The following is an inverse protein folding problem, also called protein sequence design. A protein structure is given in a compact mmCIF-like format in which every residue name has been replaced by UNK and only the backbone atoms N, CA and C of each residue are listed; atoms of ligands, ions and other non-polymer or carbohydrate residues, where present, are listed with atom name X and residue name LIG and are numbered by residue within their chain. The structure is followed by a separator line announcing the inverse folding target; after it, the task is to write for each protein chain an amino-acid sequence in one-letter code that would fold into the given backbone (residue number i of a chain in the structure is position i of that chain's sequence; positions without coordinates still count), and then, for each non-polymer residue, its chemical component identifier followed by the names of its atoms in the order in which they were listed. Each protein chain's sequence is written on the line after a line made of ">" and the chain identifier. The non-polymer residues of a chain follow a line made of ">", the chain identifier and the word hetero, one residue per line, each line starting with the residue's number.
data_IF_482544945980
#
_entry.id   IF_482544945980
#
_cell.length_a   1.000
_cell.length_b   1.000
_cell.length_c   1.000
_cell.angle_alpha   90.00
_cell.angle_beta   90.00
_cell.angle_gamma   90.00
#
_symmetry.space_group_name_H-M   'P 1'
#
loop_
_entity.id
_entity.type
_entity.pdbx_description
1 polymer ?
#
# COMPACT_ATOMS: atom_id res chain seq x y z
N UNK A 1 27.49 -17.19 49.73
CA UNK A 1 26.80 -16.17 48.82
C UNK A 1 25.90 -17.15 48.15
N UNK A 2 24.30 -17.59 48.56
CA UNK A 2 23.53 -17.99 48.11
C UNK A 2 22.81 -17.20 47.45
N UNK A 3 22.94 -17.79 45.95
CA UNK A 3 22.23 -17.21 44.81
C UNK A 3 20.46 -17.29 44.69
N UNK A 4 19.88 -16.53 45.00
CA UNK A 4 18.43 -16.29 45.01
C UNK A 4 17.97 -16.43 43.63
N UNK A 5 17.26 -17.92 43.77
CA UNK A 5 16.78 -18.37 42.13
C UNK A 5 14.95 -17.40 42.02
N UNK A 6 15.16 -16.27 41.48
CA UNK A 6 14.35 -15.30 41.40
C UNK A 6 12.69 -16.15 40.75
N UNK A 7 13.21 -17.64 40.31
CA UNK A 7 11.91 -17.93 39.47
C UNK A 7 11.69 -19.00 39.74
N UNK A 8 12.23 -19.70 40.95
CA UNK A 8 11.78 -21.26 41.16
C UNK A 8 10.28 -21.36 41.62
N UNK A 9 9.11 -20.33 41.69
CA UNK A 9 8.01 -19.97 41.99
C UNK A 9 6.74 -20.06 41.04
N UNK A 10 7.66 -20.01 39.47
CA UNK A 10 7.02 -19.98 38.10
C UNK A 10 6.57 -21.52 37.64
N UNK A 11 5.55 -22.16 38.29
CA UNK A 11 5.45 -23.80 38.14
C UNK A 11 5.32 -23.73 36.62
N UNK A 12 5.56 -25.16 35.98
CA UNK A 12 5.87 -25.48 34.28
C UNK A 12 4.68 -24.43 33.75
N UNK A 13 4.89 -24.18 32.56
CA UNK A 13 4.33 -23.86 31.62
C UNK A 13 2.99 -24.66 31.06
N UNK A 14 1.21 -24.70 31.11
CA UNK A 14 0.78 -25.20 31.35
C UNK A 14 0.82 -24.87 29.30
N UNK A 15 0.82 -26.66 28.95
CA UNK A 15 0.76 -26.78 27.63
C UNK A 15 -0.38 -26.08 26.70
N UNK A 16 0.09 -24.80 25.90
CA UNK A 16 -1.16 -25.03 24.57
C UNK A 16 -1.87 -25.60 24.40
N UNK A 17 -3.41 -25.81 24.77
CA UNK A 17 -3.85 -26.44 24.25
C UNK A 17 -4.45 -25.95 22.64
N UNK A 18 -4.46 -27.05 21.56
CA UNK A 18 -4.09 -26.98 20.47
C UNK A 18 -5.50 -25.49 20.01
N UNK A 19 -5.02 -24.27 19.34
CA UNK A 19 -6.76 -23.78 19.20
C UNK A 19 -7.37 -24.62 17.78
N UNK A 20 -8.67 -24.31 17.81
CA UNK A 20 -9.40 -25.27 16.42
C UNK A 20 -8.49 -24.44 15.33
N UNK A 21 -7.69 -24.82 14.28
CA UNK A 21 -7.75 -24.64 12.97
C UNK A 21 -9.13 -23.78 12.55
N UNK A 22 -8.66 -22.25 12.39
CA UNK A 22 -9.88 -21.34 11.95
C UNK A 22 -9.61 -21.38 10.43
N UNK A 23 -10.65 -22.06 10.12
CA UNK A 23 -10.90 -22.28 8.74
C UNK A 23 -11.54 -20.74 8.50
N UNK A 24 -11.17 -20.18 7.40
CA UNK A 24 -11.38 -18.95 7.22
C UNK A 24 -13.36 -19.31 6.07
N UNK A 25 -14.18 -18.29 6.22
CA UNK A 25 -15.20 -18.80 4.84
C UNK A 25 -14.80 -18.44 3.84
N UNK A 26 -15.11 -19.41 2.89
CA UNK A 26 -13.97 -19.28 1.30
C UNK A 26 -14.92 -17.81 0.84
N UNK A 27 -14.17 -17.27 0.18
CA UNK A 27 -14.75 -16.27 -0.91
C UNK A 27 -16.40 -17.11 -1.56
N UNK A 28 -17.32 -16.66 -1.37
CA UNK A 28 -18.23 -17.23 -2.44
C UNK A 28 -18.24 -16.48 -3.76
N UNK A 29 -17.72 -17.42 -4.37
CA UNK A 29 -17.66 -16.89 -6.35
C UNK A 29 -18.82 -16.52 -6.92
N UNK A 30 -18.95 -15.43 -7.25
CA UNK A 30 -20.36 -14.50 -7.73
C UNK A 30 -20.34 -12.75 -7.96
N UNK A 31 -19.16 -12.29 -7.53
CA UNK A 31 -19.17 -10.59 -8.33
C UNK A 31 -17.53 -10.35 -8.85
N UNK A 32 -16.99 -10.81 -9.65
CA UNK A 32 -16.04 -10.10 -10.52
C UNK A 32 -16.91 -9.37 -11.67
N UNK A 33 -16.50 -8.19 -12.11
CA UNK A 33 -16.65 -7.61 -13.32
C UNK A 33 -16.53 -8.74 -14.47
N UNK A 34 -16.99 -8.59 -15.96
CA UNK A 34 -16.75 -10.00 -16.69
C UNK A 34 -15.02 -9.96 -17.36
N UNK A 35 -14.91 -11.71 -16.97
CA UNK A 35 -13.67 -12.72 -17.21
C UNK A 35 -12.81 -11.71 -17.76
N UNK A 36 -11.87 -11.20 -17.98
CA UNK A 36 -10.54 -10.75 -18.73
C UNK A 36 -10.13 -12.09 -19.26
N UNK A 37 -10.29 -12.18 -20.50
CA UNK A 37 -9.87 -13.51 -20.98
C UNK A 37 -8.69 -14.17 -20.28
N UNK A 38 -8.90 -15.07 -20.29
CA UNK A 38 -7.62 -15.92 -19.90
C UNK A 38 -6.16 -16.03 -20.84
N UNK A 39 -5.06 -15.18 -20.07
CA UNK A 39 -3.78 -15.03 -20.75
C UNK A 39 -3.54 -16.50 -21.12
N UNK A 40 -3.28 -16.59 -22.52
CA UNK A 40 -3.03 -17.81 -23.35
C UNK A 40 -1.82 -18.08 -22.51
N UNK A 41 -2.03 -19.60 -21.50
CA UNK A 41 -0.66 -20.20 -21.38
C UNK A 41 0.49 -20.08 -21.80
N UNK A 42 1.25 -19.78 -21.78
CA UNK A 42 2.78 -19.46 -22.78
C UNK A 42 3.40 -21.03 -22.94
N UNK A 43 3.14 -21.44 -23.87
CA UNK A 43 3.79 -22.54 -24.30
C UNK A 43 4.91 -22.73 -23.76
N UNK A 44 4.90 -24.20 -22.95
CA UNK A 44 6.09 -24.41 -22.30
C UNK A 44 7.56 -24.49 -23.31
N UNK A 45 8.23 -23.11 -22.88
CA UNK A 45 9.42 -22.80 -23.38
C UNK A 45 10.50 -23.70 -22.72
N UNK A 46 11.09 -24.40 -22.91
CA UNK A 46 12.26 -25.61 -22.70
C UNK A 46 12.71 -24.91 -21.39
N UNK A 47 12.36 -25.85 -19.89
CA UNK A 47 13.38 -25.54 -18.65
C UNK A 47 14.49 -24.22 -18.89
N UNK A 48 14.37 -23.76 -18.41
CA UNK A 48 15.35 -22.52 -17.82
C UNK A 48 15.85 -23.25 -16.55
N UNK A 49 17.27 -23.42 -16.20
CA UNK A 49 17.94 -24.19 -15.41
C UNK A 49 17.53 -23.22 -13.99
N UNK A 50 18.25 -23.38 -13.22
CA UNK A 50 17.67 -23.73 -11.48
C UNK A 50 17.69 -21.73 -11.49
N UNK A 51 16.89 -21.14 -11.24
CA UNK A 51 17.02 -19.65 -11.43
C UNK A 51 18.01 -19.17 -10.71
N UNK A 52 18.58 -18.16 -11.13
CA UNK A 52 19.87 -17.67 -10.20
C UNK A 52 19.16 -16.72 -9.52
N UNK A 53 19.42 -17.49 -7.86
CA UNK A 53 19.04 -16.31 -7.03
C UNK A 53 19.14 -14.88 -7.32
N UNK A 54 18.09 -14.47 -7.22
CA UNK A 54 18.29 -12.64 -7.56
C UNK A 54 19.19 -12.83 -5.87
N UNK A 55 20.68 -12.46 -6.92
CA UNK A 55 21.86 -11.61 -5.92
C UNK A 55 21.07 -10.22 -5.50
N UNK A 56 20.65 -9.81 -3.94
CA UNK A 56 19.62 -9.03 -3.64
C UNK A 56 20.69 -7.65 -4.17
N UNK A 57 20.03 -7.34 -4.91
CA UNK A 57 20.62 -6.56 -5.82
C UNK A 57 20.58 -4.89 -5.30
N UNK A 58 21.79 -5.26 -4.70
CA UNK A 58 22.53 -3.61 -4.30
C UNK A 58 22.45 -2.63 -5.33
N UNK A 59 21.79 -2.52 -6.42
CA UNK A 59 21.59 -1.28 -7.09
C UNK A 59 20.73 -0.40 -5.70
N UNK A 60 21.48 0.77 -5.16
CA UNK A 60 20.21 1.51 -4.03
C UNK A 60 19.68 2.32 -5.38
N UNK A 61 18.40 1.89 -5.28
CA UNK A 61 17.27 2.39 -5.67
C UNK A 61 17.38 3.74 -4.23
N UNK A 62 17.93 5.14 -5.21
CA UNK A 62 18.17 6.50 -4.64
C UNK A 62 17.34 6.92 -3.15
N UNK A 63 16.46 5.72 -2.74
CA UNK A 63 15.62 5.97 -1.56
C UNK A 63 15.90 7.22 -0.71
N UNK A 64 16.73 7.01 0.31
CA UNK A 64 17.41 8.19 0.80
C UNK A 64 16.69 9.28 0.04
N UNK A 65 17.96 9.69 -1.29
CA UNK A 65 18.01 10.32 -2.06
C UNK A 65 16.99 11.02 -2.64
N UNK A 66 15.92 10.04 -3.07
CA UNK A 66 14.36 10.24 -3.11
C UNK A 66 13.50 10.86 -2.21
N UNK A 67 13.63 10.58 -0.73
CA UNK A 67 13.19 11.11 0.38
C UNK A 67 13.75 12.34 0.76
N UNK A 68 15.14 12.55 0.90
CA UNK A 68 15.69 13.75 0.95
C UNK A 68 14.96 14.72 -0.52
N UNK A 69 14.86 14.53 -1.42
CA UNK A 69 14.84 15.28 -2.53
C UNK A 69 13.07 15.43 -2.48
N UNK A 70 12.30 15.06 -1.89
CA UNK A 70 10.82 15.01 -1.41
C UNK A 70 10.88 16.04 -0.28
N UNK A 71 11.53 15.78 0.80
CA UNK A 71 11.19 16.63 1.86
C UNK A 71 12.29 18.24 1.99
N UNK A 72 13.25 18.06 0.94
CA UNK A 72 14.03 19.81 0.20
C UNK A 72 13.22 20.37 -0.08
N UNK A 73 12.44 19.47 -1.01
CA UNK A 73 11.09 20.85 -2.09
C UNK A 73 9.76 21.01 -1.06
N UNK A 74 9.77 20.23 -0.24
CA UNK A 74 8.43 20.70 0.62
C UNK A 74 9.02 21.64 1.17
N UNK A 75 9.97 21.79 2.08
CA UNK A 75 10.27 22.36 3.37
C UNK A 75 10.92 23.85 2.64
N UNK A 76 11.98 23.52 1.42
CA UNK A 76 12.19 25.22 0.06
C UNK A 76 11.08 26.00 -0.25
N UNK A 77 9.97 25.31 -0.26
CA UNK A 77 8.50 25.74 -0.66
C UNK A 77 7.98 26.19 -0.27
N UNK A 78 8.26 26.42 1.36
CA UNK A 78 7.50 26.74 2.17
C UNK A 78 6.20 25.76 2.87
N UNK A 79 6.28 24.58 2.71
CA UNK A 79 5.01 23.64 2.54
C UNK A 79 4.65 23.39 3.78
N UNK A 80 4.75 23.97 4.77
CA UNK A 80 4.94 24.15 6.69
C UNK A 80 4.84 22.30 7.09
N UNK A 81 4.22 21.69 8.15
CA UNK A 81 3.82 21.03 8.86
C UNK A 81 3.44 19.87 8.50
N UNK A 82 2.52 20.12 6.85
CA UNK A 82 1.38 18.95 6.90
C UNK A 82 2.19 17.79 6.41
N UNK A 83 2.90 16.92 6.86
CA UNK A 83 3.49 15.81 6.29
C UNK A 83 2.77 14.61 5.54
N UNK A 84 1.09 15.01 5.59
CA UNK A 84 0.43 14.11 4.63
C UNK A 84 0.14 14.40 3.44
N UNK A 85 0.43 15.87 3.11
CA UNK A 85 0.65 16.34 1.89
C UNK A 85 1.55 15.73 1.04
N UNK A 86 2.85 15.95 1.14
CA UNK A 86 4.04 15.50 0.18
C UNK A 86 3.61 13.85 0.34
N UNK A 87 3.40 12.95 1.16
CA UNK A 87 2.88 11.91 1.13
C UNK A 87 2.11 11.27 0.24
N UNK A 88 0.97 11.84 0.07
CA UNK A 88 -0.16 12.13 -0.47
C UNK A 88 0.02 11.90 -2.08
N UNK A 89 0.91 13.02 -2.66
CA UNK A 89 1.63 12.98 -3.58
C UNK A 89 2.29 12.07 -4.07
N UNK A 90 3.28 11.36 -3.17
CA UNK A 90 3.82 9.87 -3.31
C UNK A 90 2.87 8.85 -4.02
N UNK A 91 2.03 8.86 -2.58
CA UNK A 91 1.18 7.88 -2.82
C UNK A 91 0.33 8.05 -3.98
N UNK A 92 0.02 9.48 -4.66
CA UNK A 92 -0.82 9.25 -5.78
C UNK A 92 -0.16 8.66 -7.01
N UNK A 93 1.18 9.36 -6.82
CA UNK A 93 1.72 8.28 -8.13
C UNK A 93 2.34 7.53 -8.33
N UNK A 94 2.53 6.67 -6.95
CA UNK A 94 2.85 4.91 -6.86
C UNK A 94 1.59 4.39 -6.98
N UNK A 95 0.32 4.65 -6.74
CA UNK A 95 -0.95 4.23 -7.16
C UNK A 95 -1.37 4.70 -8.36
N UNK A 96 -0.80 5.83 -9.32
CA UNK A 96 -1.30 5.61 -10.46
C UNK A 96 -1.64 4.37 -11.28
N UNK A 97 -2.98 4.73 -12.07
CA UNK A 97 -3.07 3.21 -12.30
C UNK A 97 -2.68 2.87 -13.87
N UNK A 98 -2.44 3.80 -14.75
CA UNK A 98 -1.34 3.35 -15.94
C UNK A 98 -0.24 3.04 -15.50
N UNK A 99 0.24 1.55 -15.76
CA UNK A 99 1.53 1.51 -15.50
C UNK A 99 2.45 1.53 -16.89
N UNK A 100 3.47 0.57 -16.84
CA UNK A 100 4.37 0.59 -17.87
C UNK A 100 4.77 1.75 -18.80
N UNK A 101 4.28 3.04 -18.63
CA UNK A 101 4.55 4.58 -19.39
C UNK A 101 5.16 5.08 -18.76
N UNK A 102 6.15 4.95 -17.41
CA UNK A 102 6.62 5.89 -16.70
C UNK A 102 7.27 7.40 -17.31
N UNK A 103 7.80 7.62 -18.39
CA UNK A 103 8.24 8.65 -19.73
C UNK A 103 6.99 9.73 -19.40
N UNK A 104 6.19 8.54 -20.28
CA UNK A 104 5.09 9.89 -20.62
C UNK A 104 3.94 10.32 -19.37
N UNK A 105 3.66 9.77 -18.44
CA UNK A 105 3.42 10.21 -17.66
C UNK A 105 3.81 11.24 -16.65
N UNK A 106 5.26 10.96 -16.86
CA UNK A 106 5.97 12.36 -16.10
C UNK A 106 5.83 13.64 -16.90
N UNK A 107 6.06 13.26 -18.62
CA UNK A 107 5.74 14.65 -18.62
C UNK A 107 4.47 15.00 -18.94
N UNK A 108 3.16 14.26 -18.94
CA UNK A 108 2.07 14.43 -18.85
C UNK A 108 1.86 15.30 -17.12
N UNK A 109 2.82 14.92 -16.19
CA UNK A 109 2.10 15.31 -14.59
C UNK A 109 2.73 16.85 -14.62
N UNK A 110 3.83 16.84 -15.23
CA UNK A 110 4.93 18.13 -15.38
C UNK A 110 4.22 19.46 -16.16
N UNK A 111 3.00 18.99 -16.86
CA UNK A 111 2.45 20.05 -18.02
C UNK A 111 1.12 19.98 -17.19
N UNK A 112 0.60 19.64 -15.96
CA UNK A 112 -0.17 20.06 -15.07
C UNK A 112 -0.12 21.09 -14.05
N UNK A 113 -1.31 22.45 -13.68
CA UNK A 113 -1.50 23.47 -13.09
C UNK A 113 -1.38 22.33 -11.49
N UNK A 114 -1.35 23.56 -10.39
CA UNK A 114 -1.70 22.75 -9.02
C UNK A 114 -3.16 22.04 -9.04
N UNK A 115 -4.13 23.11 -9.35
CA UNK A 115 -5.83 22.66 -9.33
C UNK A 115 -6.12 21.11 -10.09
N UNK A 116 -5.09 21.04 -11.36
CA UNK A 116 -5.44 19.66 -12.07
C UNK A 116 -4.87 18.85 -11.57
N UNK A 117 -3.10 18.78 -10.67
CA UNK A 117 -2.80 17.92 -9.79
C UNK A 117 -3.55 17.57 -8.23
N UNK A 118 -4.26 18.95 -8.16
CA UNK A 118 -5.70 18.21 -6.89
C UNK A 118 -6.40 17.14 -7.09
N UNK A 119 -6.59 17.66 -8.49
CA UNK A 119 -7.63 16.42 -9.04
C UNK A 119 -7.54 15.31 -9.33
N UNK A 120 -5.83 15.24 -10.15
CA UNK A 120 -5.17 13.52 -9.83
C UNK A 120 -5.08 13.25 -8.81
N UNK A 121 -4.78 13.52 -7.59
CA UNK A 121 -4.79 13.41 -6.20
C UNK A 121 -6.71 12.29 -5.93
N UNK A 122 -7.30 13.05 -5.90
CA UNK A 122 -8.75 12.66 -6.03
C UNK A 122 -9.39 11.56 -6.86
N UNK A 123 -9.11 11.32 -8.15
CA UNK A 123 -8.98 10.71 -8.95
C UNK A 123 -8.48 9.38 -8.61
N UNK A 124 -7.56 9.38 -8.39
CA UNK A 124 -6.67 8.13 -7.98
C UNK A 124 -6.97 7.55 -6.61
N UNK A 125 -7.45 8.39 -5.13
CA UNK A 125 -7.85 8.38 -4.46
C UNK A 125 -9.75 7.03 -4.75
N UNK A 126 -10.24 8.03 -5.58
CA UNK A 126 -11.71 7.32 -6.09
C UNK A 126 -11.19 5.84 -7.07
N UNK A 127 -10.66 5.92 -8.08
CA UNK A 127 -9.73 4.61 -8.48
C UNK A 127 -9.85 3.67 -7.66
N UNK A 128 -8.88 3.96 -6.89
CA UNK A 128 -8.63 2.65 -5.80
C UNK A 128 -9.54 2.20 -4.17
N UNK A 129 -10.36 3.56 -4.33
CA UNK A 129 -11.62 3.28 -3.21
C UNK A 129 -12.42 2.22 -4.14
N UNK A 130 -12.92 2.25 -5.25
CA UNK A 130 -14.01 1.35 -5.99
C UNK A 130 -13.04 -0.32 -5.62
N UNK A 131 -11.88 -0.04 -5.59
CA UNK A 131 -11.40 -1.93 -5.97
C UNK A 131 -10.87 -2.06 -4.48
N UNK A 132 -10.49 -1.35 -3.62
CA UNK A 132 -9.50 -1.35 -2.52
C UNK A 132 -10.41 -0.60 -1.31
N UNK A 133 -11.35 -0.26 -1.18
CA UNK A 133 -11.78 0.59 -0.48
C UNK A 133 -11.60 0.52 1.71
N UNK A 134 -11.39 -0.42 1.67
CA UNK A 134 -10.58 -1.05 3.17
C UNK A 134 -9.12 -0.15 3.31
N UNK A 135 -8.17 -0.23 2.02
CA UNK A 135 -6.72 -0.07 2.40
C UNK A 135 -6.88 1.53 1.91
N UNK A 136 -7.69 2.58 0.98
CA UNK A 136 -8.00 3.33 0.82
C UNK A 136 -8.85 4.43 1.92
N UNK A 137 -9.43 3.68 2.52
CA UNK A 137 -10.28 4.19 4.01
C UNK A 137 -8.91 4.33 4.83
N UNK A 138 -8.00 3.63 5.10
CA UNK A 138 -7.25 3.51 5.85
C UNK A 138 -6.18 4.24 5.46
N UNK A 139 -6.14 4.39 4.56
CA UNK A 139 -4.87 5.57 3.74
C UNK A 139 -5.69 7.02 3.67
N UNK A 140 -6.95 7.22 3.98
CA UNK A 140 -7.37 8.28 3.72
C UNK A 140 -6.81 9.64 4.00
N UNK A 141 -6.27 9.95 5.07
CA UNK A 141 -5.37 11.17 5.31
C UNK A 141 -4.18 11.38 4.37
N UNK A 142 -3.84 10.78 3.00
CA UNK A 142 -3.18 10.95 2.03
C UNK A 142 -4.15 11.79 1.27
N UNK A 143 -4.96 11.14 0.91
CA UNK A 143 -5.82 12.36 0.17
C UNK A 143 -7.21 12.93 0.50
N UNK A 144 -7.10 12.66 1.66
CA UNK A 144 -8.43 14.15 1.85
C UNK A 144 -8.35 15.53 1.61
N UNK A 145 -6.95 15.61 2.16
CA UNK A 145 -6.44 17.20 1.57
C UNK A 145 -6.60 17.62 0.17
N UNK A 146 -6.50 16.73 -0.95
CA UNK A 146 -7.27 17.62 -1.91
C UNK A 146 -8.45 17.67 -2.30
N UNK A 147 -9.49 17.49 -1.45
CA UNK A 147 -10.81 17.99 -1.00
C UNK A 147 -10.95 19.53 -0.74
N UNK A 148 -9.67 20.17 0.00
CA UNK A 148 -9.96 20.99 0.92
C UNK A 148 -9.26 22.12 -0.37
N UNK A 149 -9.69 22.62 -1.52
CA UNK A 149 -9.25 23.21 -2.33
C UNK A 149 -9.33 24.97 -2.61
N UNK A 150 -10.36 25.06 -1.56
CA UNK A 150 -10.35 26.69 -1.48
C UNK A 150 -10.05 26.99 -0.16
N UNK A 151 -9.01 26.33 0.25
CA UNK A 151 -8.21 26.81 1.75
C UNK A 151 -6.92 26.95 0.85
N UNK A 152 -6.04 26.61 0.01
CA UNK A 152 -4.79 26.84 -0.34
C UNK A 152 -4.43 28.43 -0.64
N UNK A 153 -3.47 28.55 0.27
CA UNK A 153 -2.78 29.83 -0.16
C UNK A 153 -1.57 29.75 -1.79
N UNK A 154 -1.60 30.36 -2.35
CA UNK A 154 -0.53 30.63 -3.59
C UNK A 154 0.81 29.55 -3.11
N UNK A 155 1.11 30.14 -1.93
CA UNK A 155 2.60 29.33 -1.34
C UNK A 155 2.19 27.86 -1.41
N UNK A 156 1.47 27.71 -0.81
CA UNK A 156 1.12 25.87 -0.70
C UNK A 156 0.93 25.47 -1.86
N UNK A 157 -0.04 25.98 -2.58
CA UNK A 157 -0.06 25.88 -4.08
C UNK A 157 0.82 25.20 -4.81
N UNK A 158 2.14 26.52 -4.66
CA UNK A 158 3.85 25.88 -5.04
C UNK A 158 4.27 25.31 -4.67
N UNK A 159 4.08 24.96 -3.25
CA UNK A 159 4.55 23.69 -2.62
C UNK A 159 3.95 22.27 -3.05
N UNK A 160 3.19 22.14 -3.18
CA UNK A 160 2.45 21.00 -3.38
C UNK A 160 3.00 20.84 -5.15
N UNK A 161 3.44 21.41 -6.17
CA UNK A 161 3.49 21.45 -7.13
C UNK A 161 5.40 21.01 -7.07
N UNK A 162 5.95 22.20 -6.51
CA UNK A 162 7.19 21.67 -6.54
C UNK A 162 7.80 20.45 -6.10
N UNK A 163 6.85 19.55 -5.07
CA UNK A 163 6.47 18.03 -4.54
C UNK A 163 6.41 16.92 -5.72
N UNK A 164 5.24 17.63 -6.32
CA UNK A 164 5.17 16.64 -7.60
C UNK A 164 6.61 16.73 -8.59
N UNK A 165 6.78 17.78 -8.95
CA UNK A 165 8.10 17.64 -9.76
C UNK A 165 9.25 16.81 -8.72
N UNK A 166 9.47 17.10 -7.95
CA UNK A 166 10.19 16.51 -7.05
C UNK A 166 10.53 15.14 -7.17
N UNK A 167 9.12 14.09 -7.20
CA UNK A 167 9.07 13.27 -7.00
C UNK A 167 8.78 12.44 -8.41
N UNK A 168 8.92 13.64 -9.61
CA UNK A 168 9.34 12.77 -11.16
C UNK A 168 10.49 12.91 -11.27
N UNK A 169 11.05 14.05 -11.32
CA UNK A 169 12.47 14.01 -11.42
C UNK A 169 13.24 13.03 -10.95
N UNK A 170 12.55 12.43 -9.49
CA UNK A 170 13.54 11.57 -9.01
C UNK A 170 12.98 10.34 -9.26
N UNK A 171 12.25 10.17 -10.65
CA UNK A 171 12.22 8.68 -10.96
C UNK A 171 11.15 8.07 -10.45
N UNK A 172 9.75 8.50 -9.38
CA UNK A 172 8.68 7.94 -8.55
C UNK A 172 7.76 7.10 -9.19
N UNK A 173 8.00 7.08 -10.57
CA UNK A 173 6.91 6.39 -11.49
C UNK A 173 7.84 5.31 -12.42
N UNK A 174 9.13 5.53 -12.65
CA UNK A 174 10.04 4.72 -12.87
C UNK A 174 9.89 3.14 -11.67
N UNK A 175 9.71 3.53 -10.55
CA UNK A 175 9.98 3.12 -9.19
C UNK A 175 8.54 1.91 -9.08
N UNK A 176 7.69 2.53 -9.14
CA UNK A 176 6.33 1.90 -8.80
C UNK A 176 5.29 1.96 -9.99
N UNK A 177 6.11 2.43 -11.72
CA UNK A 177 5.14 1.98 -12.77
C UNK A 177 5.00 0.89 -13.53
N UNK A 178 5.85 -0.32 -12.65
CA UNK A 178 5.69 -1.26 -13.64
C UNK A 178 4.36 -2.02 -13.54
N UNK A 179 4.24 -2.93 -14.77
CA UNK A 179 3.19 -4.00 -14.75
C UNK A 179 3.78 -5.46 -13.75
N UNK A 180 4.55 -5.56 -13.38
CA UNK A 180 4.96 -6.52 -12.20
C UNK A 180 5.17 -5.58 -11.07
N UNK A 181 4.21 -6.16 -10.01
CA UNK A 181 4.44 -5.95 -8.55
C UNK A 181 5.56 -6.38 -8.38
N UNK A 182 6.38 -6.94 -8.55
CA UNK A 182 8.18 -7.36 -8.05
C UNK A 182 8.39 -6.31 -8.37
N UNK A 183 8.72 -5.82 -9.45
CA UNK A 183 9.44 -4.67 -9.73
C UNK A 183 9.03 -3.37 -8.94
N UNK A 184 8.12 -2.74 -8.55
CA UNK A 184 7.05 -2.49 -7.90
C UNK A 184 7.44 -2.26 -6.47
N UNK A 185 7.98 -3.29 -5.60
CA UNK A 185 8.29 -3.56 -4.43
C UNK A 185 9.95 -3.52 -4.13
N UNK A 186 10.75 -3.39 -4.71
CA UNK A 186 12.63 -3.33 -4.98
C UNK A 186 12.66 -2.00 -4.10
N UNK A 187 11.45 -0.54 -3.74
CA UNK A 187 11.68 0.34 -2.76
C UNK A 187 10.56 0.85 -2.20
N UNK A 188 10.72 0.74 -1.01
CA UNK A 188 9.53 1.95 -0.39
C UNK A 188 9.54 3.36 -0.09
N UNK A 189 8.92 3.46 -1.23
CA UNK A 189 8.94 5.07 -1.75
C UNK A 189 8.28 6.14 -0.32
N UNK A 190 7.45 5.08 0.10
CA UNK A 190 6.93 5.68 1.58
C UNK A 190 7.70 6.08 2.69
N UNK A 191 8.18 4.76 2.60
CA UNK A 191 9.09 4.89 3.90
C UNK A 191 10.56 5.80 4.17
N UNK A 192 10.65 5.92 2.97
CA UNK A 192 11.71 7.06 2.62
C UNK A 192 11.36 8.38 2.89
N UNK A 193 9.84 8.66 1.92
CA UNK A 193 9.56 9.79 2.73
C UNK A 193 8.82 10.54 3.97
N UNK A 194 8.32 9.80 4.48
CA UNK A 194 8.02 9.42 6.01
C UNK A 194 9.38 10.11 6.48
N UNK A 195 10.21 9.04 6.80
CA UNK A 195 11.37 9.18 7.35
C UNK A 195 12.17 10.78 7.34
N UNK A 196 12.43 10.81 5.95
CA UNK A 196 12.60 12.07 5.74
C UNK A 196 11.99 13.44 5.66
N UNK A 197 10.74 13.58 5.63
CA UNK A 197 10.04 14.37 6.02
C UNK A 197 9.82 14.88 7.81
N UNK A 198 9.94 13.64 8.40
CA UNK A 198 10.04 13.57 10.14
C UNK A 198 11.65 14.48 10.42
N UNK A 199 11.58 15.22 11.32
CA UNK A 199 12.23 15.83 12.15
C UNK A 199 13.50 15.44 12.78
N UNK A 200 14.69 15.20 12.68
CA UNK A 200 15.77 14.25 13.65
C UNK A 200 15.71 14.11 14.51
N UNK A 201 15.13 14.85 15.13
CA UNK A 201 15.03 15.22 17.12
C UNK A 201 13.62 14.01 16.93
N UNK A 202 12.45 14.11 16.48
CA UNK A 202 11.62 13.31 16.74
C UNK A 202 11.90 11.97 16.46
N UNK A 203 12.87 11.50 15.63
CA UNK A 203 13.40 10.44 14.94
C UNK A 203 14.27 9.89 16.84
N UNK A 204 14.61 10.71 17.25
CA UNK A 204 15.60 10.21 18.28
C UNK A 204 15.03 9.93 19.47
N UNK A 205 13.73 10.48 19.33
CA UNK A 205 12.75 10.79 20.58
C UNK A 205 11.98 9.14 20.77
N UNK A 206 11.15 8.79 19.50
CA UNK A 206 10.40 7.94 19.03
C UNK A 206 10.76 6.99 18.93
N UNK A 207 12.64 6.51 18.93
CA UNK A 207 12.97 4.86 19.27
C UNK A 207 12.81 4.02 17.71
N UNK A 208 12.23 4.78 17.00
CA UNK A 208 11.83 4.71 15.58
C UNK A 208 13.22 4.32 14.39
N UNK A 209 13.45 2.89 14.61
CA UNK A 209 14.74 2.81 13.89
C UNK A 209 13.87 1.80 12.69
N UNK A 210 14.25 2.13 11.75
CA UNK A 210 14.10 1.41 10.32
C UNK A 210 14.84 0.36 10.21
N UNK A 211 14.06 -0.76 10.36
CA UNK A 211 14.89 -2.44 10.17
C UNK A 211 15.57 -2.05 8.79
N UNK A 212 16.50 -2.63 8.38
CA UNK A 212 17.31 -2.61 7.28
C UNK A 212 16.54 -3.47 6.60
N UNK A 213 16.36 -3.85 5.35
CA UNK A 213 15.90 -4.51 4.22
C UNK A 213 16.66 -5.95 4.16
N UNK A 214 18.24 -6.35 4.22
CA UNK A 214 18.59 -7.60 4.54
C UNK A 214 18.24 -7.88 5.82
N UNK A 215 18.04 -7.09 7.09
CA UNK A 215 17.79 -7.75 7.83
C UNK A 215 16.10 -8.57 7.81
N UNK A 216 15.08 -7.37 7.53
CA UNK A 216 13.87 -8.22 6.70
C UNK A 216 14.21 -9.24 5.91
N UNK A 217 15.03 -9.37 5.13
CA UNK A 217 14.93 -10.55 3.91
C UNK A 217 15.32 -11.62 4.57
N UNK A 218 16.62 -11.49 5.79
CA UNK A 218 16.83 -12.64 6.39
C UNK A 218 15.66 -13.25 7.36
N UNK A 219 14.98 -12.29 8.24
CA UNK A 219 13.85 -13.02 8.56
C UNK A 219 12.83 -13.69 8.06
N UNK A 220 12.35 -12.93 7.06
CA UNK A 220 11.88 -13.52 6.29
C UNK A 220 12.25 -15.22 5.51
N UNK A 221 13.20 -15.02 5.19
CA UNK A 221 13.24 -16.22 4.56
C UNK A 221 13.65 -17.64 5.51
N UNK A 222 13.76 -17.16 7.36
CA UNK A 222 13.90 -17.99 8.16
C UNK A 222 12.38 -18.35 8.65
N UNK A 223 11.47 -17.19 8.93
CA UNK A 223 9.93 -17.39 8.91
C UNK A 223 9.43 -18.23 8.04
N UNK A 224 9.71 -17.88 6.74
CA UNK A 224 8.49 -18.79 6.12
C UNK A 224 9.24 -20.05 5.44
N UNK A 225 10.49 -20.25 5.43
CA UNK A 225 11.08 -21.44 5.05
C UNK A 225 11.51 -21.22 3.23
N UNK A 226 12.41 -22.31 2.92
CA UNK A 226 12.68 -22.62 1.63
C UNK A 226 11.93 -23.36 1.02
N UNK A 227 11.43 -24.65 1.09
CA UNK A 227 10.85 -25.51 0.86
C UNK A 227 9.22 -24.87 0.51
N UNK A 228 8.94 -24.76 -1.25
CA UNK A 228 7.81 -24.27 -1.31
C UNK A 228 6.33 -25.51 -1.36
N UNK A 229 7.11 -26.80 -1.71
CA UNK A 229 5.60 -27.89 -0.91
C UNK A 229 5.45 -27.67 0.45
N UNK A 230 6.19 -27.11 1.30
CA UNK A 230 5.46 -27.18 2.95
C UNK A 230 4.61 -25.85 2.93
N UNK A 231 5.02 -24.52 2.24
CA UNK A 231 4.31 -23.28 1.66
C UNK A 231 2.98 -23.36 1.68
N UNK A 232 1.66 -23.15 2.04
CA UNK A 232 0.23 -23.87 1.26
C UNK A 232 -0.45 -22.13 1.14
N UNK A 233 -0.86 -22.18 -0.11
CA UNK A 233 -2.19 -21.28 -0.32
C UNK A 233 -2.92 -20.78 0.89
N UNK A 234 -2.89 -19.60 1.54
CA UNK A 234 -3.97 -19.51 2.57
C UNK A 234 -3.33 -19.19 3.82
N UNK A 235 -2.14 -19.21 3.68
CA UNK A 235 -1.06 -18.88 4.89
C UNK A 235 -1.09 -17.44 5.69
N UNK A 236 -1.28 -17.41 6.58
CA UNK A 236 -1.56 -15.93 7.31
C UNK A 236 -0.25 -15.16 7.64
N UNK A 237 0.72 -14.13 7.15
CA UNK A 237 1.48 -13.71 7.43
C UNK A 237 0.39 -12.40 8.65
N UNK A 238 1.35 -11.99 10.00
CA UNK A 238 0.92 -11.03 10.51
C UNK A 238 2.05 -10.22 11.38
N UNK A 239 2.25 -9.04 11.05
CA UNK A 239 3.36 -7.47 11.18
C UNK A 239 2.40 -7.47 12.40
N UNK A 240 2.66 -6.83 13.38
CA UNK A 240 2.08 -6.46 14.65
C UNK A 240 2.47 -4.55 15.01
N UNK A 241 3.73 -4.84 14.21
CA UNK A 241 4.06 -3.05 14.14
C UNK A 241 5.09 -2.87 12.67
N UNK A 242 3.60 -2.66 11.56
CA UNK A 242 4.43 -2.82 10.44
C UNK A 242 4.98 -1.71 9.87
N UNK A 243 4.93 -0.63 10.36
CA UNK A 243 5.24 0.67 9.77
C UNK A 243 4.29 0.63 8.17
N UNK A 244 5.45 0.98 7.88
CA UNK A 244 4.76 1.05 6.10
C UNK A 244 5.10 -0.42 5.44
N UNK A 245 5.36 -1.46 6.21
CA UNK A 245 5.26 -3.05 5.47
C UNK A 245 6.71 -3.42 5.23
N UNK A 246 7.93 -3.22 5.27
CA UNK A 246 9.18 -3.17 4.74
C UNK A 246 9.43 -5.04 5.32
N UNK A 247 8.86 -5.43 6.59
CA UNK A 247 8.74 -6.83 6.43
C UNK A 247 7.76 -7.67 5.09
N UNK A 248 6.32 -7.11 5.00
CA UNK A 248 5.61 -7.88 4.26
C UNK A 248 6.35 -7.22 2.79
N UNK A 249 7.31 -6.43 2.81
CA UNK A 249 7.64 -6.37 1.74
C UNK A 249 8.84 -7.70 0.87
N UNK A 250 10.12 -7.72 2.55
CA UNK A 250 10.72 -8.91 2.36
C UNK A 250 10.09 -10.19 1.79
N UNK A 251 9.32 -10.43 2.71
CA UNK A 251 8.51 -11.59 2.64
C UNK A 251 7.61 -11.58 1.37
N UNK A 252 6.72 -10.93 0.76
CA UNK A 252 6.40 -11.26 -0.97
C UNK A 252 7.92 -11.52 -1.94
N UNK A 253 9.04 -10.66 -1.58
CA UNK A 253 10.28 -11.01 -2.77
C UNK A 253 10.80 -12.30 -2.26
N UNK A 254 10.55 -12.80 -1.10
CA UNK A 254 10.63 -14.11 -0.87
C UNK A 254 10.10 -15.76 -1.00
N UNK A 255 8.40 -14.94 -1.28
CA UNK A 255 7.39 -15.75 -1.76
C UNK A 255 7.65 -15.79 -3.20
N UNK A 256 7.90 -15.04 -3.85
CA UNK A 256 8.22 -15.18 -4.96
C UNK A 256 9.59 -15.45 -5.71
N UNK A 257 10.40 -15.14 -5.26
CA UNK A 257 11.54 -16.45 -5.38
C UNK A 257 11.57 -17.84 -5.13
N UNK A 258 10.34 -18.20 -4.75
CA UNK A 258 9.71 -19.67 -4.66
C UNK A 258 8.66 -19.99 -5.59
N UNK A 259 8.97 -19.48 -6.99
CA UNK A 259 7.18 -19.40 -7.64
C UNK A 259 6.34 -19.00 -7.03
N UNK A 260 5.97 -18.74 -5.60
CA UNK A 260 4.93 -18.04 -5.29
C UNK A 260 3.86 -16.99 -5.59
N UNK A 261 3.00 -16.81 -6.26
CA UNK A 261 2.34 -15.52 -6.02
C UNK A 261 1.93 -15.17 -4.24
N UNK A 262 2.62 -13.97 -4.20
CA UNK A 262 2.20 -13.27 -2.71
C UNK A 262 0.72 -13.14 -2.74
N UNK A 263 -0.32 -13.05 -3.96
CA UNK A 263 -1.93 -12.37 -3.96
C UNK A 263 -2.70 -13.42 -3.42
N UNK A 264 -2.06 -14.73 -3.13
CA UNK A 264 -2.67 -15.63 -2.46
C UNK A 264 -2.45 -15.83 -1.12
N UNK A 265 -1.92 -14.98 -0.49
CA UNK A 265 -1.73 -15.12 1.05
C UNK A 265 -2.48 -14.21 1.54
N UNK A 266 -2.87 -14.30 2.91
CA UNK A 266 -3.85 -13.35 3.64
C UNK A 266 -2.50 -12.69 4.45
N UNK A 267 -2.73 -11.40 4.67
CA UNK A 267 -1.83 -10.06 5.35
C UNK A 267 -2.59 -9.12 6.05
N UNK A 268 -1.79 -9.56 7.36
CA UNK A 268 -2.54 -8.42 8.30
C UNK A 268 -1.54 -7.62 9.11
N UNK A 269 -1.53 -6.28 8.49
CA UNK A 269 -0.71 -5.38 9.23
C UNK A 269 -1.69 -4.62 10.71
N UNK A 270 -0.51 -3.89 11.31
CA UNK A 270 -1.03 -3.38 12.24
C UNK A 270 0.08 -2.22 12.94
N UNK A 271 -0.39 -1.11 13.18
CA UNK A 271 0.88 0.20 13.27
C UNK A 271 -0.54 1.10 13.69
N UNK A 272 0.83 1.46 14.59
CA UNK A 272 0.21 2.40 15.43
C UNK A 272 -0.20 3.94 15.03
N UNK A 273 1.36 4.43 14.26
CA UNK A 273 1.39 5.61 13.64
C UNK A 273 0.55 5.75 12.19
N UNK A 274 -0.73 7.09 12.34
CA UNK A 274 -1.28 6.95 11.05
C UNK A 274 -0.98 7.14 9.66
N UNK A 275 0.48 7.69 9.52
CA UNK A 275 0.92 8.34 8.17
C UNK A 275 1.41 6.98 7.99
N UNK A 276 2.13 6.30 8.59
CA UNK A 276 3.11 4.75 8.70
C UNK A 276 1.81 3.68 8.22
N UNK A 277 0.77 3.91 8.95
CA UNK A 277 -0.54 2.72 8.49
C UNK A 277 -1.14 3.43 7.31
N UNK A 278 -1.03 4.26 6.88
CA UNK A 278 -1.36 4.88 5.78
C UNK A 278 -0.70 4.11 4.64
N UNK A 279 0.71 4.46 4.88
CA UNK A 279 1.62 4.10 4.13
C UNK A 279 1.73 2.80 3.58
N UNK A 280 0.92 1.79 4.28
CA UNK A 280 1.42 0.65 4.35
C UNK A 280 0.63 -0.09 3.52
N UNK A 281 -0.64 0.47 3.71
CA UNK A 281 -1.78 0.62 3.09
C UNK A 281 -1.93 0.76 1.47
N UNK A 282 -0.64 1.62 1.13
CA UNK A 282 -0.56 1.83 -0.26
C UNK A 282 0.06 1.18 -0.83
N UNK A 283 1.35 0.64 -0.10
CA UNK A 283 2.90 -0.41 -0.47
C UNK A 283 1.61 -1.63 -0.36
N UNK A 284 0.91 -1.74 -0.16
CA UNK A 284 0.19 -3.54 0.01
C UNK A 284 -0.60 -3.60 -1.29
N UNK A 285 -1.09 -2.29 -1.91
CA UNK A 285 -1.86 -2.33 -3.44
C UNK A 285 -0.62 -2.10 -4.32
N UNK A 286 0.96 -1.24 -4.23
CA UNK A 286 1.79 -1.26 -5.19
C UNK A 286 2.36 -2.42 -5.43
N UNK A 287 3.06 -2.75 -3.65
CA UNK A 287 3.23 -4.25 -4.24
C UNK A 287 2.43 -5.72 -4.90
N UNK A 288 1.50 -5.70 -4.96
CA UNK A 288 0.30 -6.91 -5.36
C UNK A 288 0.47 -7.92 -4.72
N UNK A 289 -0.10 -7.34 -2.91
CA UNK A 289 -0.46 -8.56 -1.85
C UNK A 289 -1.68 -8.96 -2.26
N UNK A 290 -2.22 -9.03 -3.42
CA UNK A 290 -3.95 -9.46 -3.48
C UNK A 290 -5.17 -9.00 -2.75
N UNK A 291 -6.13 -9.45 -2.60
CA UNK A 291 -7.20 -8.71 -1.57
C UNK A 291 -6.79 -9.15 -0.38
N UNK A 292 -6.67 -10.34 0.01
CA UNK A 292 -6.43 -10.87 1.22
C UNK A 292 -5.32 -9.97 2.48
N UNK A 293 -4.65 -8.84 1.87
CA UNK A 293 -4.36 -7.60 2.54
C UNK A 293 -4.50 -6.38 3.22
N UNK A 294 -4.94 -6.54 4.64
CA UNK A 294 -5.43 -5.71 5.23
C UNK A 294 -4.56 -4.92 6.51
N UNK A 295 -4.98 -3.78 6.68
CA UNK A 295 -4.14 -3.04 7.62
C UNK A 295 -5.21 -2.31 8.93
N UNK A 296 -4.95 -2.43 10.18
CA UNK A 296 -5.27 -1.81 10.89
C UNK A 296 -4.55 -0.66 11.60
N UNK A 297 -5.17 0.45 11.96
CA UNK A 297 -4.52 1.73 12.46
C UNK A 297 -4.53 1.65 13.93
N UNK A 298 -3.88 1.22 15.23
CA UNK A 298 -3.58 1.28 16.12
C UNK A 298 -3.08 0.33 17.18
N UNK A 299 -3.15 0.55 18.78
CA UNK A 299 -1.97 0.45 19.53
C UNK A 299 -2.02 -1.55 19.98
N UNK A 300 -1.18 -2.03 19.40
CA UNK A 300 -0.79 -3.75 19.94
C UNK A 300 -0.35 -3.87 21.07
N UNK A 301 -0.28 -3.04 22.36
CA UNK A 301 0.24 -3.37 23.81
C UNK A 301 -1.57 -3.45 24.21
N UNK A 302 -2.20 -1.82 23.69
CA UNK A 302 -3.20 -1.78 24.18
C UNK A 302 -4.05 -2.45 23.47
N UNK A 303 -4.82 -3.05 22.75
CA UNK A 303 -5.45 -3.66 22.02
C UNK A 303 -5.33 -4.92 21.67
N UNK A 304 -3.95 -5.48 21.99
CA UNK A 304 -3.67 -7.13 20.88
C UNK A 304 -3.76 -6.87 19.61
N UNK A 305 -4.32 -7.94 19.14
CA UNK A 305 -4.79 -8.67 17.99
C UNK A 305 -5.37 -7.84 16.80
N UNK A 306 -5.10 -7.07 16.31
CA UNK A 306 -6.12 -6.04 15.58
C UNK A 306 -6.87 -6.28 14.24
N UNK A 307 -6.36 -8.17 13.93
CA UNK A 307 -6.95 -8.73 12.68
C UNK A 307 -8.52 -8.56 12.39
N UNK A 308 -8.93 -9.03 13.32
CA UNK A 308 -10.72 -9.29 13.49
C UNK A 308 -11.21 -7.98 12.59
N UNK A 309 -10.69 -6.40 13.52
CA UNK A 309 -11.00 -5.74 13.27
C UNK A 309 -10.64 -5.10 12.07
N UNK A 310 -9.11 -5.52 11.14
CA UNK A 310 -9.38 -5.22 10.07
C UNK A 310 -10.08 -5.92 8.79
N UNK A 311 -10.57 -6.85 9.08
CA UNK A 311 -11.34 -7.64 8.91
C UNK A 311 -12.85 -7.57 8.87
N UNK A 312 -13.30 -6.70 9.56
CA UNK A 312 -14.80 -5.77 10.25
C UNK A 312 -14.72 -5.09 9.07
N UNK A 313 -13.60 -4.11 9.83
CA UNK A 313 -13.35 -2.82 8.49
C UNK A 313 -13.74 -3.16 7.12
N UNK A 314 -12.75 -3.99 6.80
CA UNK A 314 -13.13 -4.29 5.24
C UNK A 314 -14.35 -4.73 4.81
N UNK A 315 -15.32 -5.29 5.59
CA UNK A 315 -16.72 -5.66 5.50
C UNK A 315 -17.27 -4.36 5.40
N UNK A 316 -17.36 -3.69 6.49
CA UNK A 316 -18.22 -2.50 6.99
C UNK A 316 -18.17 -1.55 4.93
N UNK A 317 -16.19 -1.59 5.00
CA UNK A 317 -16.43 -0.77 3.79
C UNK A 317 -16.36 -1.23 1.97
N UNK A 318 -16.25 -2.42 1.95
CA UNK A 318 -17.29 -2.63 0.80
C UNK A 318 -18.28 -2.87 0.57
N UNK A 319 -19.07 -3.29 1.41
CA UNK A 319 -20.54 -2.99 1.40
C UNK A 319 -21.01 -1.67 1.41
N UNK A 320 -20.03 -0.51 2.08
CA UNK A 320 -20.50 0.61 1.61
C UNK A 320 -20.02 1.56 0.16
N UNK A 321 -18.83 0.49 -0.21
CA UNK A 321 -18.70 0.74 -2.08
C UNK A 321 -20.14 0.13 -2.81
N UNK A 322 -20.63 -0.63 -2.19
CA UNK A 322 -21.33 -1.52 -3.23
C UNK A 322 -22.56 -0.57 -3.14
N UNK A 323 -23.10 -0.23 -1.67
CA UNK A 323 -24.43 0.72 -1.43
C UNK A 323 -24.10 2.21 -2.49
N UNK A 324 -22.57 2.75 -2.85
CA UNK A 324 -22.15 3.82 -3.37
C UNK A 324 -22.83 4.01 -4.99
N UNK A 325 -21.72 2.42 -5.17
CA UNK A 325 -21.70 2.06 -6.81
C UNK A 325 -23.23 1.50 -7.02
N UNK A 326 -24.37 0.89 -6.74
CA UNK A 326 -25.69 0.99 -6.77
C UNK A 326 -26.44 2.57 -6.78
N UNK A 327 -26.40 3.14 -6.01
CA UNK A 327 -26.92 4.54 -6.06
C UNK A 327 -26.24 5.10 -7.54
N UNK A 328 -25.13 5.55 -7.94
CA UNK A 328 -24.27 6.11 -8.98
C UNK A 328 -25.10 5.42 -10.37
N UNK A 329 -25.31 3.96 -10.16
CA UNK A 329 -26.30 2.99 -11.47
C UNK A 329 -27.59 3.76 -11.56
N UNK A 330 -27.91 3.89 -10.84
CA UNK A 330 -29.18 4.44 -10.69
C UNK A 330 -29.50 5.74 -11.26
N UNK A 331 -28.49 6.79 -10.48
CA UNK A 331 -28.52 7.94 -11.01
C UNK A 331 -28.38 8.47 -12.34
N UNK A 332 -27.02 7.40 -12.73
CA UNK A 332 -26.77 7.30 -13.99
C UNK A 332 -27.93 7.22 -15.45
N UNK A 333 -28.57 5.95 -15.08
CA UNK A 333 -29.81 5.50 -15.60
C UNK A 333 -31.04 6.74 -15.77
N UNK A 334 -31.00 7.17 -14.49
CA UNK A 334 -32.30 7.97 -14.59
C UNK A 334 -31.67 9.48 -15.51
N UNK A 335 -30.76 10.10 -15.29
CA UNK A 335 -30.10 11.13 -16.07
C UNK A 335 -30.25 10.25 -17.88
N UNK A 336 -29.83 9.18 -18.13
CA UNK A 336 -29.78 8.97 -19.23
C UNK A 336 -30.90 8.87 -20.21
N UNK A 337 -32.35 8.13 -19.43
CA UNK A 337 -33.37 8.60 -19.21
C UNK A 337 -33.97 9.81 -19.71
N UNK A 338 -33.38 10.94 -19.09
CA UNK A 338 -33.78 11.69 -19.00
C UNK A 338 -33.73 12.94 -20.20
N UNK A 339 -32.08 12.52 -20.75
CA UNK A 339 -31.29 12.99 -21.77
C UNK A 339 -32.45 12.23 -23.41
N UNK A 340 -32.84 11.00 -23.08
CA UNK A 340 -33.83 10.45 -24.19
C UNK A 340 -35.10 10.94 -24.32
N UNK A 341 -35.54 11.48 -23.17
CA UNK A 341 -36.89 11.78 -23.64
C UNK A 341 -36.70 13.67 -23.86
N UNK A 342 -35.58 13.96 -23.58
CA UNK A 342 -35.38 15.34 -24.09
C UNK A 342 -34.98 15.53 -25.67
N UNK A 343 -34.42 14.38 -26.40
CA UNK A 343 -33.89 14.39 -28.02
C UNK A 343 -35.30 13.63 -28.51
N UNK A 344 -36.16 13.60 -27.47
CA UNK A 344 -37.28 13.01 -28.55
C UNK A 344 -38.17 14.05 -28.38
N UNK A 345 -38.19 14.74 -27.46
CA UNK A 345 -39.15 15.91 -27.62
C UNK A 345 -38.44 17.73 -28.57
N UNK A 346 -37.55 17.18 -28.82
CA UNK A 346 -36.64 18.11 -29.66
C UNK A 346 -36.74 17.89 -31.25
N UNK A 347 -36.73 16.62 -31.48
CA UNK A 347 -37.15 15.87 -32.75
C UNK A 347 -38.78 15.96 -33.18
N UNK A 348 -39.57 16.93 -32.61
CA UNK A 348 -41.31 16.67 -33.11
C UNK A 348 -41.26 18.20 -32.91
#
# INVERSE_FOLDING_TARGET
>A
MEQLDLFASLGEPEALKPEKTITLPKPVAGQWAPTVAKPQQPTAAAAAGPGRRAEFSMRPADGPAFGEAIASAWHRAHGGNRMEIPLGIVATLALWPLKGHARTLADFFRGLDAQQLLACVREVAAYWWMRRPDLIDTASVLFRWAEEEEKYTQHELHAIRATFHAALDHNALDHTGHEDPEANSWIDLMSWTITSLRHHTARQGLGEYHTPPEVCDMMAAQIIGEDPEAIHEGYSLLDPCAGTGGMFRSAAQHLRGLDLDPAKFTWFAQEIDPLAAAGCAVNMIVWGLGPNAMVACGDTLAEGDLWRRAVEHRRVMVERRDDVAAQMAIAYAVRRAEQLIGAASEAT
#
